data_IF_514093618476
#
_entry.id   IF_514093618476
#
_cell.length_a   1.000
_cell.length_b   1.000
_cell.length_c   1.000
_cell.angle_alpha   90.00
_cell.angle_beta   90.00
_cell.angle_gamma   90.00
#
_symmetry.space_group_name_H-M   'P 1'
#
loop_
_entity.id
_entity.type
_entity.pdbx_description
1 polymer ?
#
# COMPACT_ATOMS: atom_id res chain seq x y z
N UNK A 1 3.14 7.74 15.85
CA UNK A 1 1.93 7.28 16.56
C UNK A 1 1.79 6.44 15.34
N UNK A 2 1.62 4.94 15.27
CA UNK A 2 1.00 4.10 14.05
C UNK A 2 -0.14 4.61 13.93
N UNK A 3 -1.04 5.29 12.92
CA UNK A 3 -2.03 4.60 12.66
C UNK A 3 -2.74 3.56 11.89
N UNK A 4 -3.42 2.86 12.38
CA UNK A 4 -3.83 1.36 12.20
C UNK A 4 -4.28 1.48 10.53
N UNK A 5 -5.44 2.62 10.42
CA UNK A 5 -6.27 3.07 9.44
C UNK A 5 -5.29 2.86 8.54
N UNK A 6 -4.16 3.37 8.04
CA UNK A 6 -3.16 2.96 6.98
C UNK A 6 -2.85 1.55 6.55
N UNK A 7 -2.32 0.77 7.31
CA UNK A 7 -2.18 -0.48 6.88
C UNK A 7 -3.64 -0.88 6.41
N UNK A 8 -4.32 -0.93 6.98
CA UNK A 8 -6.47 -1.78 6.34
C UNK A 8 -6.36 -0.84 5.35
N UNK A 9 -6.56 0.47 4.90
CA UNK A 9 -6.56 1.00 3.73
C UNK A 9 -4.93 0.60 2.44
N UNK A 10 -3.55 -0.20 2.61
CA UNK A 10 -3.08 -0.04 1.92
C UNK A 10 -3.20 -1.34 1.77
N UNK A 11 -3.72 -2.62 2.57
CA UNK A 11 -3.96 -3.86 2.49
C UNK A 11 -4.87 -4.11 1.28
N UNK A 12 -6.59 -2.88 0.94
CA UNK A 12 -7.38 -2.58 0.40
C UNK A 12 -7.14 -2.55 -0.74
N UNK A 13 -6.14 -1.73 -1.53
CA UNK A 13 -5.67 -0.85 -2.42
C UNK A 13 -4.98 -2.75 -3.10
N UNK A 14 -3.85 -2.81 -2.34
CA UNK A 14 -3.42 -3.72 -3.30
C UNK A 14 -3.53 -5.09 -3.19
N UNK A 15 -4.64 -5.68 -2.43
CA UNK A 15 -5.37 -7.09 -2.97
C UNK A 15 -6.53 -6.87 -3.46
N UNK A 16 -7.63 -5.90 -3.04
CA UNK A 16 -8.26 -5.66 -3.72
C UNK A 16 -8.67 -4.80 -4.99
N UNK A 17 -8.39 -3.71 -4.76
CA UNK A 17 -8.48 -3.02 -5.99
C UNK A 17 -7.45 -3.01 -6.93
N UNK A 18 -6.27 -3.87 -6.84
CA UNK A 18 -5.03 -3.47 -7.81
C UNK A 18 -5.76 -4.86 -7.55
N UNK A 19 -5.59 -5.95 -7.13
CA UNK A 19 -5.28 -7.09 -6.97
C UNK A 19 -4.46 -7.62 -7.17
N UNK A 20 -2.83 -6.86 -6.48
CA UNK A 20 -1.99 -7.16 -7.42
C UNK A 20 -1.17 -8.79 -7.48
N UNK A 21 -0.38 -9.27 -7.95
CA UNK A 21 -0.16 -10.65 -8.40
C UNK A 21 1.54 -11.27 -8.22
N UNK A 22 2.18 -11.83 -7.84
CA UNK A 22 3.68 -11.99 -7.85
C UNK A 22 4.29 -12.13 -9.29
N UNK A 23 5.39 -11.13 -8.90
CA UNK A 23 6.37 -10.57 -10.09
C UNK A 23 5.80 -9.50 -10.87
N UNK A 24 4.48 -9.20 -10.28
CA UNK A 24 4.12 -7.88 -11.25
C UNK A 24 4.94 -6.32 -10.85
N UNK A 25 4.57 -5.43 -11.44
CA UNK A 25 5.28 -4.21 -10.81
C UNK A 25 4.34 -2.76 -10.66
N UNK A 26 4.62 -2.45 -9.82
CA UNK A 26 3.62 -1.89 -9.31
C UNK A 26 4.57 -0.06 -9.40
N UNK A 27 3.60 0.82 -9.60
CA UNK A 27 4.13 2.23 -9.37
C UNK A 27 3.29 3.19 -8.32
N UNK A 28 4.15 3.52 -7.20
CA UNK A 28 3.38 4.27 -6.30
C UNK A 28 3.85 5.88 -6.58
N UNK A 29 2.82 6.46 -6.81
CA UNK A 29 3.28 7.98 -6.64
C UNK A 29 2.82 8.71 -5.92
N UNK A 30 3.05 9.32 -4.59
CA UNK A 30 2.36 9.59 -3.82
C UNK A 30 2.25 11.11 -3.76
N UNK A 31 1.19 11.57 -3.45
CA UNK A 31 1.29 12.93 -3.88
C UNK A 31 0.47 14.06 -2.34
N UNK A 32 0.91 14.57 -1.27
CA UNK A 32 0.41 15.39 -0.50
C UNK A 32 -0.50 14.36 0.63
N UNK A 33 0.15 13.28 0.66
CA UNK A 33 -0.23 11.79 1.21
C UNK A 33 0.97 11.61 2.71
N UNK A 34 0.54 11.72 4.00
CA UNK A 34 1.45 11.51 5.23
C UNK A 34 2.42 10.18 4.82
N UNK A 35 3.66 10.33 5.20
CA UNK A 35 4.61 9.12 4.78
C UNK A 35 4.77 7.92 5.18
N UNK A 36 3.81 7.82 6.12
CA UNK A 36 3.25 6.58 6.86
C UNK A 36 2.38 5.80 6.29
N UNK A 37 1.64 6.56 5.44
CA UNK A 37 0.73 5.70 3.89
C UNK A 37 1.14 5.29 3.01
N UNK A 38 2.58 6.11 2.42
CA UNK A 38 3.25 5.33 1.99
C UNK A 38 4.23 4.30 2.26
N UNK A 39 4.55 4.37 3.34
CA UNK A 39 5.72 3.19 4.02
C UNK A 39 4.46 1.92 4.13
N UNK A 40 2.83 1.77 4.13
CA UNK A 40 2.19 1.03 4.68
C UNK A 40 1.48 0.50 3.08
N UNK A 41 1.91 1.20 2.11
CA UNK A 41 1.01 0.92 0.96
C UNK A 41 2.80 -0.11 0.24
N UNK A 42 4.02 0.32 0.40
CA UNK A 42 5.19 -0.66 0.20
C UNK A 42 4.84 -1.63 1.07
N UNK A 43 4.89 -1.53 2.43
CA UNK A 43 4.58 -2.99 3.01
C UNK A 43 3.79 -4.07 2.36
N UNK A 44 2.55 -3.66 2.30
CA UNK A 44 1.59 -4.17 1.60
C UNK A 44 1.95 -5.08 0.41
N UNK A 45 2.05 -4.27 -0.59
CA UNK A 45 2.77 -4.82 -2.17
C UNK A 45 3.89 -5.31 -1.54
N UNK A 46 4.81 -5.24 -1.13
CA UNK A 46 5.88 -6.71 -0.73
C UNK A 46 5.12 -7.78 0.02
N UNK A 47 3.73 -7.67 0.61
CA UNK A 47 3.48 -9.00 1.05
C UNK A 47 2.30 -9.62 0.07
N UNK A 48 1.92 -9.23 -0.87
CA UNK A 48 0.93 -9.89 -2.12
C UNK A 48 1.86 -10.26 -2.70
#
# INVERSE_FOLDING_TARGET
>A
MHDARFDKLAKLLVEYSTRLKRNENVLIEPFDVPDEMTIALIRAVRKA
#
